data_IF_014646519678
#
_entry.id   IF_014646519678
#
_cell.length_a   1.000
_cell.length_b   1.000
_cell.length_c   1.000
_cell.angle_alpha   90.00
_cell.angle_beta   90.00
_cell.angle_gamma   90.00
#
_symmetry.space_group_name_H-M   'P 1'
#
loop_
_entity.id
_entity.type
_entity.pdbx_description
1 polymer ?
#
# COMPACT_ATOMS: atom_id res chain seq x y z
N UNK A 1 -52.17 -63.37 6.23
CA UNK A 1 -52.13 -64.37 4.96
C UNK A 1 -51.63 -63.65 4.11
N UNK A 2 -50.42 -64.31 3.66
CA UNK A 2 -50.11 -65.21 2.34
C UNK A 2 -50.06 -64.43 1.19
N UNK A 3 -49.05 -64.38 0.60
CA UNK A 3 -47.79 -64.94 0.43
C UNK A 3 -46.91 -64.85 -0.96
N UNK A 4 -45.82 -65.88 -1.01
CA UNK A 4 -45.14 -66.19 -1.97
C UNK A 4 -44.69 -65.37 -3.25
N UNK A 5 -42.96 -65.39 -3.30
CA UNK A 5 -42.66 -66.28 -3.87
C UNK A 5 -42.72 -66.35 -5.55
N UNK A 6 -41.12 -65.92 -6.37
CA UNK A 6 -40.08 -67.10 -6.52
C UNK A 6 -39.18 -66.15 -7.65
N UNK A 7 -37.83 -65.97 -7.55
CA UNK A 7 -37.02 -66.90 -8.16
C UNK A 7 -37.12 -66.73 -9.84
N UNK A 8 -36.10 -65.91 -10.79
CA UNK A 8 -34.88 -66.70 -10.62
C UNK A 8 -34.32 -65.62 -11.81
N UNK A 9 -32.57 -65.97 -11.64
CA UNK A 9 -31.98 -66.72 -12.87
C UNK A 9 -31.58 -65.52 -13.83
N UNK A 10 -30.06 -65.13 -14.34
CA UNK A 10 -29.50 -65.56 -15.73
C UNK A 10 -28.70 -64.39 -16.09
N UNK A 11 -27.34 -64.16 -15.83
CA UNK A 11 -26.13 -64.52 -16.62
C UNK A 11 -25.61 -63.19 -17.09
N UNK A 12 -24.72 -62.98 -17.67
CA UNK A 12 -24.01 -62.53 -18.70
C UNK A 12 -23.21 -61.45 -18.05
N UNK A 13 -21.90 -61.64 -18.14
CA UNK A 13 -20.59 -61.15 -18.14
C UNK A 13 -20.75 -60.88 -19.45
N UNK A 14 -20.45 -59.96 -19.65
CA UNK A 14 -18.96 -59.35 -20.91
C UNK A 14 -18.51 -58.07 -20.02
N UNK A 15 -17.19 -57.98 -20.64
CA UNK A 15 -16.51 -56.89 -19.64
C UNK A 15 -16.28 -55.85 -20.81
N UNK A 16 -16.26 -54.48 -20.45
CA UNK A 16 -15.85 -53.86 -21.37
C UNK A 16 -15.04 -52.94 -20.77
N UNK A 17 -13.78 -53.08 -21.33
CA UNK A 17 -12.33 -52.42 -20.55
C UNK A 17 -12.84 -50.42 -21.17
N UNK A 18 -12.96 -49.89 -20.39
CA UNK A 18 -13.19 -48.44 -20.08
C UNK A 18 -12.03 -47.51 -19.61
N UNK A 19 -11.45 -47.28 -21.25
CA UNK A 19 -10.39 -46.40 -20.51
C UNK A 19 -10.70 -44.88 -20.21
N UNK A 20 -9.95 -45.12 -18.69
CA UNK A 20 -10.10 -43.92 -17.49
C UNK A 20 -9.34 -43.12 -18.92
N UNK A 21 -9.45 -42.13 -19.03
CA UNK A 21 -8.96 -40.63 -19.43
C UNK A 21 -8.91 -39.80 -17.81
N UNK A 22 -7.35 -39.88 -17.42
CA UNK A 22 -7.28 -39.17 -16.31
C UNK A 22 -7.11 -37.83 -16.86
N UNK A 23 -8.03 -36.82 -16.71
CA UNK A 23 -7.89 -35.50 -16.65
C UNK A 23 -7.01 -34.68 -15.75
N UNK A 24 -5.71 -34.56 -16.30
CA UNK A 24 -4.53 -34.08 -15.28
C UNK A 24 -4.45 -32.69 -15.12
N UNK A 25 -5.86 -31.92 -14.49
CA UNK A 25 -5.98 -30.73 -14.25
C UNK A 25 -4.88 -30.10 -13.56
N UNK A 26 -4.04 -29.61 -14.88
CA UNK A 26 -3.04 -28.75 -13.80
C UNK A 26 -3.03 -27.22 -13.29
N UNK A 27 -3.25 -27.93 -12.05
CA UNK A 27 -3.29 -26.49 -11.17
C UNK A 27 -2.12 -25.86 -11.73
N UNK A 28 -2.44 -24.68 -12.40
CA UNK A 28 -1.28 -23.59 -12.77
C UNK A 28 -1.00 -22.75 -11.28
N UNK A 29 -0.64 -23.34 -10.09
CA UNK A 29 0.09 -22.33 -8.94
C UNK A 29 0.70 -20.97 -9.91
N UNK A 30 -0.14 -20.24 -9.80
CA UNK A 30 0.43 -18.50 -9.62
C UNK A 30 1.03 -18.27 -8.96
N UNK A 31 2.61 -18.84 -8.80
CA UNK A 31 3.17 -17.88 -7.27
C UNK A 31 2.88 -16.42 -7.61
N UNK A 32 2.85 -16.02 -6.67
CA UNK A 32 2.70 -14.89 -5.64
C UNK A 32 4.24 -14.10 -6.73
N UNK A 33 3.81 -13.17 -7.18
CA UNK A 33 4.90 -12.30 -8.25
C UNK A 33 5.08 -11.89 -6.98
N UNK A 34 6.72 -11.56 -6.79
CA UNK A 34 7.41 -11.04 -6.45
C UNK A 34 7.44 -9.53 -6.14
N UNK A 35 6.46 -8.57 -5.07
CA UNK A 35 6.14 -7.51 -5.00
C UNK A 35 7.20 -7.08 -5.23
N UNK A 36 8.03 -5.96 -5.94
CA UNK A 36 8.88 -4.92 -6.02
C UNK A 36 9.32 -4.69 -4.69
N UNK A 37 10.04 -4.33 -4.19
CA UNK A 37 11.00 -3.84 -2.51
C UNK A 37 10.35 -2.40 -3.57
N UNK A 38 10.59 -1.35 -2.65
CA UNK A 38 10.59 0.13 -2.46
C UNK A 38 11.78 0.40 -3.64
N UNK A 39 11.20 0.67 -4.82
CA UNK A 39 11.97 1.16 -5.95
C UNK A 39 12.49 2.70 -6.04
N UNK A 40 13.69 2.75 -6.33
CA UNK A 40 13.77 4.36 -6.29
C UNK A 40 13.77 5.04 -7.69
N UNK A 41 13.79 4.35 -8.67
CA UNK A 41 13.94 4.25 -9.83
C UNK A 41 12.99 3.39 -10.12
N UNK A 42 11.83 3.87 -11.59
CA UNK A 42 10.88 3.09 -11.74
C UNK A 42 11.64 2.61 -13.11
N UNK A 43 11.29 1.55 -13.49
CA UNK A 43 11.93 0.63 -14.82
C UNK A 43 10.58 0.99 -15.58
N UNK A 44 10.98 0.56 -16.94
CA UNK A 44 9.55 0.90 -18.28
C UNK A 44 8.40 0.01 -17.93
N UNK A 45 8.77 -1.51 -17.17
CA UNK A 45 7.44 -2.32 -16.84
C UNK A 45 7.01 -1.58 -15.25
N UNK A 46 7.41 -1.05 -14.44
CA UNK A 46 7.18 -0.31 -13.36
C UNK A 46 6.44 0.65 -13.55
N UNK A 47 6.87 1.87 -14.74
CA UNK A 47 5.53 2.59 -15.11
C UNK A 47 4.13 2.31 -15.82
N UNK A 48 4.95 1.32 -16.38
CA UNK A 48 3.46 0.37 -16.72
C UNK A 48 2.65 -0.03 -15.90
N UNK A 49 3.19 -1.13 -15.10
CA UNK A 49 2.53 -1.55 -14.00
C UNK A 49 1.53 -0.14 -13.44
N UNK A 50 2.40 0.93 -12.70
CA UNK A 50 1.77 2.09 -11.74
C UNK A 50 0.33 2.62 -12.58
N UNK A 51 0.63 2.67 -14.38
CA UNK A 51 -0.57 3.12 -14.64
C UNK A 51 -1.41 2.30 -14.75
N UNK A 52 -1.24 1.20 -15.35
CA UNK A 52 -3.08 0.28 -15.24
C UNK A 52 -3.25 -0.19 -14.01
N UNK A 53 -2.44 -0.29 -12.86
CA UNK A 53 -3.01 -0.34 -11.72
C UNK A 53 -4.06 1.21 -11.52
N UNK A 54 -3.73 2.09 -11.67
CA UNK A 54 -4.28 3.74 -11.27
C UNK A 54 -5.39 3.29 -12.42
N UNK A 55 -5.78 3.26 -13.68
CA UNK A 55 -6.63 2.83 -14.57
C UNK A 55 -7.73 2.25 -13.91
N UNK A 56 -7.40 0.70 -12.99
CA UNK A 56 -8.38 0.14 -13.01
C UNK A 56 -8.95 0.19 -11.66
N UNK A 57 -8.02 1.21 -10.94
CA UNK A 57 -8.62 1.06 -9.82
C UNK A 57 -9.74 2.41 -9.62
N UNK A 58 -10.01 3.20 -11.39
CA UNK A 58 -10.86 3.80 -11.20
C UNK A 58 -12.54 3.54 -10.60
N UNK A 59 -13.12 2.45 -10.98
CA UNK A 59 -14.29 2.09 -9.71
C UNK A 59 -13.83 1.97 -9.09
N UNK A 60 -13.01 1.77 -8.02
CA UNK A 60 -12.72 1.78 -6.44
C UNK A 60 -13.17 3.07 -5.85
N UNK A 61 -13.95 2.69 -4.63
CA UNK A 61 -14.34 4.02 -3.62
C UNK A 61 -12.96 3.98 -3.21
N UNK A 62 -12.02 2.88 -2.59
CA UNK A 62 -10.90 3.47 -2.23
C UNK A 62 -9.43 3.06 -3.11
N UNK A 63 -8.84 3.97 -2.77
CA UNK A 63 -7.39 3.90 -3.16
C UNK A 63 -6.64 2.66 -2.28
N UNK A 64 -5.60 1.84 -3.28
CA UNK A 64 -5.30 0.61 -2.42
C UNK A 64 -4.55 1.01 -0.78
N UNK A 65 -5.25 -0.09 0.06
CA UNK A 65 -4.99 0.23 1.47
C UNK A 65 -3.63 -0.50 1.67
N UNK A 66 -2.84 -1.26 0.69
CA UNK A 66 -1.49 -1.31 0.51
C UNK A 66 -0.55 0.15 1.27
N UNK A 67 -0.87 0.75 0.43
CA UNK A 67 -0.09 2.03 0.54
C UNK A 67 -0.12 3.06 2.19
N UNK A 68 -1.28 2.70 3.17
CA UNK A 68 -1.97 3.13 4.05
C UNK A 68 -1.74 2.34 5.48
N UNK A 69 -1.04 3.26 6.69
CA UNK A 69 -0.78 1.99 7.74
C UNK A 69 -1.54 3.03 8.49
N UNK A 70 -2.73 2.32 9.35
CA UNK A 70 -3.12 2.89 10.79
C UNK A 70 -3.09 2.43 11.73
N UNK A 71 -2.87 3.29 12.79
CA UNK A 71 -2.06 2.96 13.85
C UNK A 71 -3.07 2.93 15.53
N UNK A 72 -2.56 2.14 15.85
CA UNK A 72 -3.94 2.00 17.11
C UNK A 72 -4.28 3.36 17.88
N UNK A 73 -3.63 4.29 17.90
CA UNK A 73 -4.17 5.60 18.48
C UNK A 73 -4.82 6.38 17.33
N UNK A 74 -5.23 5.60 16.32
CA UNK A 74 -6.20 6.40 15.44
C UNK A 74 -5.31 7.43 14.49
N UNK A 75 -4.14 7.55 14.63
CA UNK A 75 -3.39 8.03 13.03
C UNK A 75 -2.95 7.19 12.13
N UNK A 76 -2.79 7.62 11.16
CA UNK A 76 -2.46 7.55 10.17
C UNK A 76 -1.49 7.98 9.13
N UNK A 77 -0.88 6.66 8.81
CA UNK A 77 0.38 7.07 7.53
C UNK A 77 0.24 6.60 6.35
N UNK A 78 0.04 7.76 5.11
CA UNK A 78 0.14 7.74 3.56
C UNK A 78 1.82 7.12 3.18
N UNK A 79 1.91 6.19 2.84
CA UNK A 79 3.52 6.31 2.51
C UNK A 79 3.35 6.21 0.95
N UNK A 80 3.84 7.15 0.44
CA UNK A 80 3.88 7.90 -1.27
C UNK A 80 5.11 7.49 -1.76
N UNK A 81 5.28 6.44 -2.42
CA UNK A 81 6.21 6.25 -3.28
C UNK A 81 6.30 6.74 -4.95
N UNK A 82 7.24 6.78 -6.05
CA UNK A 82 6.94 6.82 -7.07
C UNK A 82 6.10 5.90 -7.64
N UNK A 83 6.23 5.09 -7.42
CA UNK A 83 5.16 3.87 -7.85
C UNK A 83 3.58 4.14 -7.39
N UNK A 84 3.25 4.84 -6.16
CA UNK A 84 2.26 5.01 -6.07
C UNK A 84 1.93 6.20 -6.23
N UNK A 85 2.31 7.23 -6.34
CA UNK A 85 1.98 8.70 -7.04
C UNK A 85 1.35 8.35 -8.79
N UNK A 86 2.20 7.47 -9.52
CA UNK A 86 2.28 7.42 -10.68
C UNK A 86 0.65 6.72 -11.05
N UNK A 87 0.58 5.84 -10.07
CA UNK A 87 -0.25 5.08 -10.16
C UNK A 87 -2.04 5.97 -9.51
N UNK A 88 -1.65 6.90 -8.36
CA UNK A 88 -2.62 7.90 -7.99
C UNK A 88 -2.86 8.70 -9.85
N UNK A 89 -1.88 9.61 -10.09
CA UNK A 89 -1.89 10.50 -10.88
C UNK A 89 -2.83 9.95 -12.26
N UNK A 90 -2.58 8.50 -12.57
CA UNK A 90 -2.93 7.59 -13.53
C UNK A 90 -4.69 7.38 -13.53
N UNK A 91 -5.19 7.21 -12.30
CA UNK A 91 -6.49 7.01 -12.22
C UNK A 91 -6.92 8.82 -11.99
N UNK A 92 -6.29 9.53 -11.35
CA UNK A 92 -7.18 10.81 -11.09
C UNK A 92 -7.48 11.36 -12.79
N UNK A 93 -6.83 11.11 -13.63
CA UNK A 93 -6.68 11.76 -15.45
C UNK A 93 -7.63 10.63 -15.91
N UNK A 94 -7.72 9.57 -15.80
CA UNK A 94 -8.46 8.40 -15.97
C UNK A 94 -10.05 8.74 -15.11
N UNK A 95 -10.28 8.81 -14.08
CA UNK A 95 -11.60 9.61 -13.79
C UNK A 95 -12.08 10.86 -14.24
N UNK A 96 -11.10 11.47 -15.42
CA UNK A 96 -12.12 12.76 -16.01
C UNK A 96 -12.09 12.22 -17.89
N UNK A 97 -11.59 11.00 -17.77
CA UNK A 97 -11.94 10.11 -18.99
C UNK A 97 -10.74 10.95 -20.30
N UNK A 98 -9.72 11.10 -19.54
CA UNK A 98 -8.58 11.46 -20.45
C UNK A 98 -7.67 10.34 -20.14
N UNK A 99 -6.18 10.58 -20.69
CA UNK A 99 -5.51 9.41 -21.02
C UNK A 99 -3.77 10.37 -20.50
N UNK A 100 -3.22 9.39 -19.31
CA UNK A 100 -1.90 10.42 -18.81
C UNK A 100 -0.68 10.46 -20.07
N UNK A 101 -0.40 11.96 -20.36
CA UNK A 101 0.32 12.03 -21.45
C UNK A 101 1.95 11.86 -20.82
N UNK A 102 2.90 10.75 -21.85
CA UNK A 102 4.37 10.80 -21.60
C UNK A 102 5.04 12.28 -20.65
N UNK A 103 4.69 13.74 -21.21
CA UNK A 103 5.30 14.71 -20.46
C UNK A 103 4.48 14.35 -18.70
N UNK A 104 3.39 14.29 -18.75
CA UNK A 104 2.90 14.08 -17.36
C UNK A 104 3.43 12.73 -16.60
N UNK A 105 3.67 11.37 -17.60
CA UNK A 105 4.46 10.60 -16.59
C UNK A 105 5.90 10.95 -16.23
N UNK A 106 6.87 11.86 -17.43
CA UNK A 106 7.82 11.97 -16.78
C UNK A 106 7.84 13.30 -15.54
N UNK A 107 6.90 13.98 -15.56
CA UNK A 107 7.02 15.04 -14.30
C UNK A 107 6.61 14.86 -12.96
N UNK A 108 5.85 13.33 -13.08
CA UNK A 108 5.24 12.72 -11.79
C UNK A 108 6.86 11.75 -11.04
N UNK A 109 7.37 11.13 -12.16
CA UNK A 109 8.54 10.28 -12.52
C UNK A 109 9.59 11.41 -11.62
N UNK A 110 10.05 12.55 -11.85
CA UNK A 110 10.79 13.31 -12.10
C UNK A 110 10.31 13.97 -10.23
N UNK A 111 9.55 13.77 -9.95
CA UNK A 111 9.37 14.41 -8.60
C UNK A 111 9.07 13.27 -7.75
N UNK A 112 9.10 12.27 -8.35
CA UNK A 112 9.14 11.40 -6.91
C UNK A 112 10.84 10.30 -6.72
N UNK A 113 11.42 11.29 -7.80
CA UNK A 113 12.96 10.05 -8.15
C UNK A 113 13.53 10.30 -6.88
N UNK A 114 14.28 9.42 -5.82
CA UNK A 114 15.25 9.28 -4.93
C UNK A 114 14.44 9.73 -3.88
N UNK A 115 12.96 9.60 -3.16
CA UNK A 115 12.54 9.99 -2.47
C UNK A 115 11.59 9.40 -2.08
N UNK A 116 11.08 8.89 -0.43
CA UNK A 116 9.79 8.86 -0.03
C UNK A 116 9.01 10.06 0.43
N UNK A 117 7.77 9.86 0.69
CA UNK A 117 6.79 10.76 1.23
C UNK A 117 5.91 10.32 2.17
N UNK A 118 5.81 10.38 3.39
CA UNK A 118 4.75 10.29 4.16
C UNK A 118 3.81 11.47 4.17
N UNK A 119 2.62 11.30 4.30
CA UNK A 119 1.50 11.90 4.66
C UNK A 119 1.05 11.42 6.28
N UNK A 120 1.32 12.04 6.90
CA UNK A 120 1.18 11.45 8.53
C UNK A 120 -0.29 12.80 9.40
N UNK A 121 -1.49 11.84 9.09
CA UNK A 121 -2.28 12.12 10.18
C UNK A 121 -2.09 12.01 11.72
N UNK A 122 -2.21 12.95 12.50
CA UNK A 122 -2.29 12.86 13.82
C UNK A 122 -3.25 13.48 13.98
N UNK A 123 -3.83 12.82 15.49
CA UNK A 123 -4.77 13.65 16.51
C UNK A 123 -4.10 14.04 18.00
N UNK A 124 -4.83 15.41 18.08
CA UNK A 124 -4.35 15.64 19.15
C UNK A 124 -5.21 16.54 20.05
N UNK A 125 -5.16 17.21 21.40
CA UNK A 125 -5.51 17.83 22.27
C UNK A 125 -6.49 18.74 21.65
N UNK A 126 -6.51 19.82 22.07
CA UNK A 126 -7.64 20.96 22.00
C UNK A 126 -6.67 22.15 21.57
N UNK A 127 -5.32 22.77 21.53
CA UNK A 127 -4.41 23.39 21.15
C UNK A 127 -4.49 23.28 19.23
N UNK A 128 -4.91 24.55 19.14
CA UNK A 128 -4.76 24.38 16.99
C UNK A 128 -3.44 24.11 16.98
N UNK A 129 -2.62 24.52 17.83
CA UNK A 129 -0.94 24.40 17.58
C UNK A 129 -0.03 23.42 17.52
N UNK A 130 -1.13 22.20 18.27
CA UNK A 130 -0.45 20.81 18.69
C UNK A 130 0.57 20.23 17.58
N UNK A 131 0.56 20.31 16.19
CA UNK A 131 1.69 19.53 15.44
C UNK A 131 2.41 20.78 14.92
N UNK A 132 2.30 21.98 15.41
CA UNK A 132 2.84 22.86 13.92
C UNK A 132 4.65 23.11 14.37
N UNK A 133 5.43 22.41 15.12
CA UNK A 133 6.64 22.07 15.55
C UNK A 133 7.15 20.90 15.59
N UNK A 134 6.58 19.84 14.73
CA UNK A 134 6.86 18.54 14.71
C UNK A 134 8.36 18.30 14.06
N UNK A 135 9.19 17.42 14.91
CA UNK A 135 10.53 17.26 13.78
C UNK A 135 10.61 15.33 13.91
N UNK A 136 10.25 15.32 12.30
CA UNK A 136 10.14 13.78 12.02
C UNK A 136 11.73 13.63 11.09
N UNK A 137 12.06 11.97 11.96
CA UNK A 137 13.07 10.72 11.51
C UNK A 137 12.75 9.68 11.45
N UNK A 138 13.51 9.59 10.14
CA UNK A 138 13.65 7.91 10.07
C UNK A 138 14.78 7.67 10.81
N UNK A 139 14.11 6.09 11.08
CA UNK A 139 15.18 5.30 12.55
C UNK A 139 15.65 3.96 11.18
N UNK A 140 16.98 3.94 10.93
CA UNK A 140 17.34 2.68 10.75
C UNK A 140 18.36 2.30 10.70
N UNK A 141 18.99 0.82 11.64
CA UNK A 141 19.92 0.58 11.95
C UNK A 141 20.66 1.09 13.57
N UNK A 142 19.82 2.04 13.91
CA UNK A 142 19.85 2.94 15.14
C UNK A 142 20.66 4.36 14.66
N UNK A 143 20.75 4.47 13.28
CA UNK A 143 21.07 6.08 12.86
C UNK A 143 19.83 6.26 12.09
N UNK A 144 19.59 7.40 12.21
CA UNK A 144 18.83 8.65 11.94
C UNK A 144 18.84 9.48 10.56
N UNK A 145 17.59 9.24 9.68
CA UNK A 145 17.57 9.64 8.66
C UNK A 145 16.57 10.91 8.57
N UNK A 146 16.92 11.99 8.41
CA UNK A 146 16.11 13.62 8.77
C UNK A 146 15.71 13.63 7.52
N UNK A 147 14.17 14.39 7.45
CA UNK A 147 13.48 14.57 6.28
C UNK A 147 14.10 15.58 5.53
N UNK A 148 14.11 15.61 4.12
CA UNK A 148 14.47 16.58 2.98
C UNK A 148 13.44 17.91 3.33
N UNK A 149 12.34 17.50 3.46
CA UNK A 149 11.25 18.11 3.54
C UNK A 149 9.73 17.83 4.67
N UNK A 150 9.38 19.05 5.49
CA UNK A 150 8.98 18.91 6.28
C UNK A 150 7.95 19.81 6.36
N UNK A 151 6.48 19.57 5.91
CA UNK A 151 5.34 20.54 6.05
C UNK A 151 4.57 20.02 7.31
N UNK A 152 4.53 20.61 8.51
CA UNK A 152 2.97 20.41 9.48
C UNK A 152 2.34 21.19 9.36
N UNK A 153 1.01 20.52 9.42
CA UNK A 153 -0.14 21.38 9.97
C UNK A 153 -0.48 22.98 10.55
N UNK A 154 -0.51 23.82 9.92
CA UNK A 154 -0.34 25.14 10.88
C UNK A 154 -2.48 25.18 11.19
N UNK A 155 -3.02 24.58 10.81
CA UNK A 155 -4.39 25.20 11.39
C UNK A 155 -5.20 23.39 11.29
N UNK A 156 -4.93 22.55 12.56
CA UNK A 156 -5.45 21.46 12.42
C UNK A 156 -7.29 22.00 11.99
N UNK A 157 -7.99 21.02 11.80
CA UNK A 157 -9.17 20.81 11.41
C UNK A 157 -10.00 19.48 12.56
N UNK A 158 -10.91 19.89 12.97
CA UNK A 158 -11.77 18.73 13.75
C UNK A 158 -12.22 17.74 13.20
N UNK A 159 -11.62 16.56 13.04
CA UNK A 159 -12.23 14.89 12.80
C UNK A 159 -13.57 14.81 13.39
N UNK A 160 -13.75 13.65 12.97
CA UNK A 160 -15.25 13.25 13.09
C UNK A 160 -16.04 12.73 14.73
N UNK A 161 -14.42 12.20 15.30
CA UNK A 161 -14.12 11.98 16.49
C UNK A 161 -14.36 13.17 17.53
N UNK A 162 -14.24 14.40 17.00
CA UNK A 162 -14.25 15.52 17.57
C UNK A 162 -12.82 16.22 18.23
N UNK A 163 -12.05 14.88 17.93
CA UNK A 163 -10.63 15.30 18.20
C UNK A 163 -10.11 16.29 17.09
N UNK A 164 -8.71 17.13 17.20
CA UNK A 164 -8.43 17.54 16.52
C UNK A 164 -7.23 16.88 15.08
N UNK A 165 -7.49 17.14 14.22
CA UNK A 165 -6.93 16.54 13.09
C UNK A 165 -5.85 17.54 12.58
N UNK A 166 -4.18 16.72 12.72
CA UNK A 166 -3.39 17.17 11.85
C UNK A 166 -2.32 16.78 10.67
N UNK A 167 -2.30 16.95 9.48
CA UNK A 167 -2.44 16.15 8.31
C UNK A 167 -1.06 16.93 7.78
N UNK A 168 0.01 16.08 8.00
CA UNK A 168 1.59 16.42 8.28
C UNK A 168 1.88 16.09 6.92
N UNK A 169 3.19 16.47 6.01
CA UNK A 169 3.91 15.76 4.53
C UNK A 169 5.47 15.79 5.07
N UNK A 170 6.15 15.09 4.90
CA UNK A 170 7.54 14.30 5.66
C UNK A 170 7.78 13.95 4.12
N UNK A 171 9.11 14.25 3.45
CA UNK A 171 10.26 13.67 2.38
C UNK A 171 11.08 13.28 3.29
N UNK A 172 11.39 12.01 2.74
CA UNK A 172 12.96 11.36 3.12
C UNK A 172 13.33 10.79 1.88
N UNK A 173 14.76 11.55 1.65
CA UNK A 173 15.86 10.76 1.07
C UNK A 173 15.78 9.29 0.71
N UNK A 174 15.49 8.73 -0.15
CA UNK A 174 15.55 7.04 -0.51
C UNK A 174 17.32 6.42 0.09
N UNK A 175 18.13 7.62 0.13
CA UNK A 175 19.23 6.87 -0.02
C UNK A 175 19.30 6.62 1.54
N UNK A 176 19.97 5.50 1.81
CA UNK A 176 20.06 4.89 3.67
C UNK A 176 19.44 4.35 4.26
N UNK A 177 17.64 3.98 3.12
CA UNK A 177 16.81 3.21 3.36
C UNK A 177 17.16 1.87 2.89
N UNK A 178 16.83 1.07 3.34
CA UNK A 178 17.12 -0.56 3.02
C UNK A 178 15.73 -0.74 1.91
N UNK A 179 16.03 -1.03 0.88
CA UNK A 179 15.26 -1.38 -0.49
C UNK A 179 13.87 -2.62 0.03
N UNK A 180 14.20 -3.17 0.88
CA UNK A 180 13.52 -4.08 1.56
C UNK A 180 13.53 -4.30 3.50
N UNK A 181 13.13 -3.89 3.85
CA UNK A 181 13.24 -4.04 5.80
C UNK A 181 12.24 -3.09 5.93
N UNK A 182 12.10 -2.81 7.78
CA UNK A 182 11.93 -2.00 8.45
C UNK A 182 12.51 -0.88 8.84
N UNK A 183 11.73 0.00 8.56
CA UNK A 183 12.30 1.19 9.23
C UNK A 183 11.30 2.28 10.39
N UNK A 184 11.81 2.84 10.95
CA UNK A 184 11.14 3.90 12.14
C UNK A 184 10.69 4.63 12.12
N UNK A 185 9.65 5.62 11.76
CA UNK A 185 9.52 6.90 11.65
C UNK A 185 8.83 7.37 13.48
N UNK A 186 9.92 8.19 13.75
CA UNK A 186 9.39 8.84 15.16
C UNK A 186 9.73 10.38 14.70
N UNK A 187 8.42 10.65 15.75
CA UNK A 187 8.27 12.31 15.26
C UNK A 187 8.28 12.95 16.56
N UNK A 188 8.96 13.90 17.09
CA UNK A 188 9.53 14.47 18.10
C UNK A 188 8.36 15.81 18.09
N UNK A 189 8.29 16.14 19.48
CA UNK A 189 7.78 18.12 19.53
C UNK A 189 8.58 18.72 19.09
N UNK A 190 8.47 20.10 19.42
CA UNK A 190 9.73 20.98 19.80
C UNK A 190 10.26 21.14 20.49
N UNK A 191 11.39 21.97 20.49
CA UNK A 191 12.44 21.83 21.55
C UNK A 191 11.78 22.52 22.82
N UNK A 192 12.19 22.51 23.99
CA UNK A 192 13.43 22.03 24.28
C UNK A 192 13.39 20.71 24.65
N UNK A 193 11.82 20.24 24.83
CA UNK A 193 11.92 19.11 25.07
C UNK A 193 11.84 17.44 24.29
N UNK A 194 11.20 17.71 22.99
CA UNK A 194 11.75 16.97 21.90
C UNK A 194 11.26 15.66 22.14
N UNK A 195 9.84 15.53 22.95
CA UNK A 195 8.74 14.24 23.01
C UNK A 195 8.74 13.52 22.15
N UNK A 196 8.53 12.38 21.80
CA UNK A 196 8.59 11.97 20.97
C UNK A 196 6.86 11.66 21.15
N UNK A 197 6.16 11.89 20.16
CA UNK A 197 4.96 11.66 20.29
C UNK A 197 3.85 10.65 19.24
N UNK A 198 4.91 10.51 18.03
CA UNK A 198 4.76 9.16 17.15
C UNK A 198 5.84 8.36 17.02
N UNK A 199 5.77 6.99 17.34
CA UNK A 199 6.08 5.94 16.79
C UNK A 199 5.83 4.89 15.60
N UNK A 200 6.27 4.82 14.37
CA UNK A 200 5.65 4.04 13.80
C UNK A 200 6.64 3.12 13.17
N UNK A 201 6.50 1.25 12.98
CA UNK A 201 7.09 0.59 12.21
C UNK A 201 6.48 0.77 10.77
N UNK A 202 7.15 1.03 9.82
CA UNK A 202 6.90 1.14 8.32
C UNK A 202 7.47 -0.22 7.95
N UNK A 203 6.81 -1.06 6.98
CA UNK A 203 7.34 -2.38 6.66
C UNK A 203 8.21 -1.50 4.57
N UNK A 204 9.04 -1.68 4.12
CA UNK A 204 9.14 -0.87 3.13
C UNK A 204 9.15 -1.60 2.05
N UNK A 205 9.14 -3.15 2.46
CA UNK A 205 8.95 -4.05 1.72
C UNK A 205 7.45 -4.51 1.25
N UNK A 206 6.42 -3.83 1.72
CA UNK A 206 5.04 -3.37 1.28
C UNK A 206 4.24 -2.34 0.19
N UNK A 207 5.43 -1.42 0.27
CA UNK A 207 5.08 -0.38 -0.72
C UNK A 207 5.78 -0.38 -2.02
N UNK A 208 5.37 0.12 -2.77
CA UNK A 208 5.71 -0.10 -4.39
C UNK A 208 6.00 1.17 -4.70
#
# INVERSE_FOLDING_TARGET
>A
MSGRRRRARGGGQRGVAGAGLALATLLLWSAPRPVPALVGDLTADGIREAIDAGVAAVTQDEFPEEWQLQLPGGEDIVVSTPFSRLALTARQIAMKGDVLTEKQQKEQIDRGKGRIQLLVTMHGGPSRTFARFYTPVLQVNGKEIKASFVQNERTPIPGEDGRLAARNVYVFPLEGLPKNGTVTLVVRDAPPEQKEVLRAKLDLSKFR
#
